data_IF_287610762490
#
_entry.id   IF_287610762490
#
_cell.length_a   1.000
_cell.length_b   1.000
_cell.length_c   1.000
_cell.angle_alpha   90.00
_cell.angle_beta   90.00
_cell.angle_gamma   90.00
#
_symmetry.space_group_name_H-M   'P 1'
#
loop_
_entity.id
_entity.type
_entity.pdbx_description
1 polymer ?
#
# COMPACT_ATOMS: atom_id res chain seq x y z
N UNK A 1 14.73 18.71 -3.99
CA UNK A 1 15.37 17.58 -3.38
C UNK A 1 15.63 16.00 -3.77
N UNK A 2 16.78 15.72 -4.32
CA UNK A 2 16.77 14.28 -4.97
C UNK A 2 16.27 13.38 -4.51
N UNK A 3 16.03 12.05 -4.63
CA UNK A 3 15.38 10.97 -3.35
C UNK A 3 16.75 10.67 -2.22
N UNK A 4 18.19 10.73 -2.77
CA UNK A 4 18.78 10.07 -1.95
C UNK A 4 19.27 11.14 -0.76
N UNK A 5 18.82 12.29 -1.12
CA UNK A 5 18.85 13.79 -0.40
C UNK A 5 17.72 13.72 0.94
N UNK A 6 16.49 12.86 -0.05
CA UNK A 6 14.86 12.51 1.06
C UNK A 6 15.71 11.58 1.59
N UNK A 7 16.21 10.19 1.53
CA UNK A 7 16.44 9.56 2.52
C UNK A 7 17.03 9.59 3.32
N UNK A 8 18.54 10.10 3.12
CA UNK A 8 19.61 10.97 4.54
C UNK A 8 19.02 11.48 5.24
N UNK A 9 18.16 12.62 5.03
CA UNK A 9 16.75 13.23 6.26
C UNK A 9 16.35 12.35 6.92
N UNK A 10 15.46 11.25 6.30
CA UNK A 10 15.12 10.18 7.62
C UNK A 10 16.11 9.72 7.54
N UNK A 11 17.12 9.08 7.32
CA UNK A 11 17.64 8.28 8.28
C UNK A 11 18.69 9.31 9.54
N UNK A 12 18.78 10.18 9.36
CA UNK A 12 18.80 10.97 10.26
C UNK A 12 18.31 11.35 11.17
N UNK A 13 16.59 11.69 11.11
CA UNK A 13 16.08 11.90 11.78
C UNK A 13 15.36 10.58 13.04
N UNK A 14 15.01 9.50 12.25
CA UNK A 14 14.64 7.97 12.15
C UNK A 14 15.87 7.05 12.22
N UNK A 15 16.92 7.25 13.06
CA UNK A 15 18.06 5.85 13.23
C UNK A 15 17.36 4.33 12.48
N UNK A 16 17.59 3.16 11.97
CA UNK A 16 16.93 2.50 12.56
C UNK A 16 16.15 2.35 11.58
N UNK A 17 14.72 2.97 11.57
CA UNK A 17 14.04 3.36 10.84
C UNK A 17 13.56 2.70 9.67
N UNK A 18 14.86 2.99 8.68
CA UNK A 18 14.62 2.94 7.20
C UNK A 18 15.74 1.74 6.75
N UNK A 19 15.43 1.24 5.72
CA UNK A 19 16.04 -0.06 4.78
C UNK A 19 16.00 -0.07 3.38
N UNK A 20 16.33 -0.27 2.47
CA UNK A 20 16.09 -0.50 1.72
C UNK A 20 15.92 0.09 0.83
N UNK A 21 17.58 0.97 0.30
CA UNK A 21 17.19 2.04 -0.49
C UNK A 21 17.36 2.05 -1.80
N UNK A 22 17.05 2.21 -2.58
CA UNK A 22 16.91 2.41 -4.29
C UNK A 22 16.78 3.13 -5.02
N UNK A 23 17.91 4.06 -5.36
CA UNK A 23 17.82 5.64 -5.94
C UNK A 23 17.37 5.30 -7.64
N UNK A 24 17.89 3.75 -8.08
CA UNK A 24 17.64 3.52 -9.54
C UNK A 24 15.98 3.31 -9.88
N UNK A 25 15.84 3.78 -11.27
CA UNK A 25 14.52 3.64 -11.98
C UNK A 25 14.19 4.85 -11.84
N UNK A 26 12.56 4.89 -12.01
CA UNK A 26 11.32 5.59 -12.53
C UNK A 26 11.05 6.28 -10.93
N UNK A 27 10.95 5.26 -10.47
CA UNK A 27 10.04 5.41 -9.11
C UNK A 27 10.75 5.29 -7.97
N UNK A 28 12.00 6.00 -7.24
CA UNK A 28 13.34 5.76 -6.12
C UNK A 28 12.04 5.27 -4.83
N UNK A 29 12.90 4.64 -4.21
CA UNK A 29 12.43 3.89 -2.97
C UNK A 29 12.93 3.66 -1.93
N UNK A 30 12.75 3.68 -0.61
CA UNK A 30 12.94 2.80 0.85
C UNK A 30 11.99 2.24 1.51
N UNK A 31 12.66 1.14 2.16
CA UNK A 31 11.72 0.62 3.31
C UNK A 31 11.36 0.92 4.84
N UNK A 32 10.45 1.24 5.26
CA UNK A 32 10.39 2.04 6.67
C UNK A 32 10.00 0.29 7.31
N UNK A 33 10.02 0.47 8.29
CA UNK A 33 9.98 -0.13 9.55
C UNK A 33 8.22 -0.04 9.92
N UNK A 34 7.54 -0.73 10.11
CA UNK A 34 5.98 -0.64 10.20
C UNK A 34 5.94 -0.18 11.77
N UNK A 35 6.76 -0.39 12.69
CA UNK A 35 6.28 0.11 13.78
C UNK A 35 6.87 1.92 13.64
N UNK A 36 7.43 2.57 12.85
CA UNK A 36 7.89 4.48 12.31
C UNK A 36 7.30 4.89 11.59
N UNK A 37 6.42 4.25 10.56
CA UNK A 37 5.84 4.41 9.20
C UNK A 37 4.59 5.31 9.78
N UNK A 38 4.12 5.88 10.84
CA UNK A 38 3.48 7.19 11.04
C UNK A 38 3.81 8.10 11.29
N UNK A 39 5.54 8.05 11.87
CA UNK A 39 6.05 9.34 12.30
C UNK A 39 6.85 9.41 11.30
N UNK A 40 7.56 9.01 10.59
CA UNK A 40 8.12 8.83 8.93
C UNK A 40 7.60 9.69 8.69
N UNK A 41 5.89 9.35 8.11
CA UNK A 41 5.45 10.11 7.34
C UNK A 41 4.58 11.31 7.34
N UNK A 42 4.61 11.54 9.23
CA UNK A 42 4.53 13.05 9.94
C UNK A 42 5.34 13.71 9.61
N UNK A 43 6.75 13.45 10.22
CA UNK A 43 7.65 14.13 9.35
C UNK A 43 7.78 14.60 7.70
N UNK A 44 8.07 13.39 7.07
CA UNK A 44 7.98 13.68 5.12
C UNK A 44 6.66 14.91 4.97
N UNK A 45 5.46 14.97 5.63
CA UNK A 45 4.51 15.89 5.03
C UNK A 45 4.82 17.08 5.87
N UNK A 46 5.57 17.17 7.39
CA UNK A 46 5.34 18.38 7.96
C UNK A 46 6.48 19.39 8.03
N UNK A 47 7.98 18.00 7.72
CA UNK A 47 8.91 19.12 7.28
C UNK A 47 9.16 19.96 5.66
N UNK A 48 9.56 21.26 6.41
CA UNK A 48 9.33 22.34 5.47
C UNK A 48 10.38 22.46 4.13
N UNK A 49 11.25 21.57 4.25
CA UNK A 49 12.12 21.40 3.23
C UNK A 49 11.42 20.19 2.06
N UNK A 50 10.66 19.39 2.98
CA UNK A 50 10.01 18.07 1.77
C UNK A 50 9.09 18.49 1.55
N UNK A 51 7.94 18.41 2.57
CA UNK A 51 6.72 18.92 2.19
C UNK A 51 5.72 18.10 1.50
N UNK A 52 5.76 16.55 1.65
CA UNK A 52 5.06 16.07 1.37
C UNK A 52 4.07 16.01 1.44
N UNK A 53 3.01 16.66 0.97
CA UNK A 53 1.56 17.24 1.22
C UNK A 53 0.43 16.06 0.52
N UNK A 54 0.97 15.12 -0.81
CA UNK A 54 0.10 14.75 -1.43
C UNK A 54 0.26 12.98 -1.35
N UNK A 55 -0.49 12.22 -0.72
CA UNK A 55 -0.48 10.79 -0.77
C UNK A 55 -0.87 10.34 -2.45
N UNK A 56 -0.45 10.29 -3.45
CA UNK A 56 -1.00 10.41 -4.44
C UNK A 56 -1.31 8.50 -4.34
N UNK A 57 -0.75 8.06 -3.89
CA UNK A 57 -1.15 6.22 -4.37
C UNK A 57 -1.16 5.94 -3.29
N UNK A 58 -2.04 4.28 -2.45
CA UNK A 58 -1.84 3.51 -1.90
C UNK A 58 -2.36 2.26 -1.76
N UNK A 59 -1.55 1.42 -2.40
CA UNK A 59 -1.57 -0.05 -2.97
C UNK A 59 -1.03 -1.23 -1.89
N UNK A 60 -1.08 -2.21 -2.68
CA UNK A 60 0.12 -3.51 -1.83
C UNK A 60 0.24 -4.63 -2.76
N UNK A 61 1.67 -5.64 -2.93
CA UNK A 61 1.60 -6.12 -3.04
C UNK A 61 1.76 -7.28 -2.62
N UNK A 62 1.46 -8.73 -3.06
CA UNK A 62 1.92 -9.89 -2.58
C UNK A 62 2.64 -10.90 -3.02
N UNK A 63 3.52 -11.00 -1.94
CA UNK A 63 4.59 -12.04 -2.71
C UNK A 63 4.32 -13.25 -1.39
N UNK A 64 4.07 -13.83 -1.74
CA UNK A 64 3.51 -15.76 -1.12
C UNK A 64 4.65 -16.57 -1.01
N UNK A 65 6.14 -15.93 -1.37
CA UNK A 65 7.31 -16.96 -1.55
C UNK A 65 7.83 -16.26 -0.43
N UNK A 66 7.30 -15.07 -0.35
CA UNK A 66 8.24 -14.73 1.10
C UNK A 66 7.62 -14.35 2.35
N UNK A 67 6.75 -15.08 2.41
CA UNK A 67 4.96 -14.96 3.25
C UNK A 67 5.16 -13.11 3.28
N UNK A 68 5.09 -12.38 2.50
CA UNK A 68 5.02 -11.54 2.97
C UNK A 68 3.99 -10.57 2.26
N UNK A 69 3.23 -9.46 2.53
CA UNK A 69 2.67 -8.16 2.00
C UNK A 69 3.42 -6.84 2.05
N UNK A 70 3.57 -6.12 0.65
CA UNK A 70 4.35 -5.32 0.89
C UNK A 70 3.20 -3.74 0.24
N UNK A 71 2.78 -3.14 1.92
CA UNK A 71 2.24 -1.83 1.65
C UNK A 71 3.02 -0.49 0.90
N UNK A 72 2.72 -0.12 -0.32
CA UNK A 72 3.79 0.75 -0.96
C UNK A 72 2.63 2.18 -1.10
N UNK A 73 3.47 3.20 -0.84
CA UNK A 73 2.72 4.42 -0.49
C UNK A 73 3.56 4.99 -1.60
N UNK A 74 2.98 6.65 -2.28
CA UNK A 74 3.62 7.07 -3.09
C UNK A 74 3.06 8.31 -2.93
N UNK A 75 4.02 9.36 -2.55
CA UNK A 75 4.37 10.29 -1.90
C UNK A 75 4.78 11.39 -3.01
N UNK A 76 4.55 12.92 -3.20
CA UNK A 76 4.45 13.59 -3.46
C UNK A 76 4.14 14.82 -3.63
N UNK A 77 5.08 16.14 -3.40
CA UNK A 77 5.26 17.52 -3.17
C UNK A 77 4.88 18.11 -4.35
N UNK A 78 4.30 18.70 -4.46
CA UNK A 78 3.98 20.32 -5.13
C UNK A 78 4.70 21.02 -5.68
N UNK A 79 4.79 21.75 -3.68
CA UNK A 79 5.79 22.47 -3.55
C UNK A 79 7.13 22.65 -3.72
N UNK A 80 7.91 21.30 -3.93
CA UNK A 80 9.24 21.34 -4.05
C UNK A 80 8.94 20.66 -5.56
N UNK A 81 8.24 20.08 -6.26
CA UNK A 81 8.20 19.43 -7.62
C UNK A 81 8.92 17.74 -6.86
N UNK A 82 9.13 17.16 -6.37
CA UNK A 82 9.65 15.93 -6.00
C UNK A 82 8.79 14.68 -5.55
N UNK A 83 8.92 13.08 -5.49
CA UNK A 83 8.61 12.46 -5.47
C UNK A 83 9.28 11.31 -4.62
N UNK A 84 8.76 10.46 -3.84
CA UNK A 84 8.98 9.26 -3.48
C UNK A 84 8.37 8.18 -2.96
N UNK A 85 9.08 7.02 -3.18
CA UNK A 85 7.90 5.99 -2.39
C UNK A 85 8.48 5.19 -1.36
N UNK A 86 7.26 4.86 -0.80
CA UNK A 86 7.96 4.12 1.04
C UNK A 86 7.37 2.71 0.47
N UNK A 87 7.84 1.57 0.68
CA UNK A 87 7.68 0.51 0.80
C UNK A 87 7.22 0.39 2.50
N UNK A 88 6.72 -0.94 2.46
CA UNK A 88 6.32 -1.03 4.13
C UNK A 88 6.30 -3.31 3.87
N UNK A 89 6.90 -3.52 4.59
CA UNK A 89 6.52 -5.14 4.57
C UNK A 89 6.09 -5.71 5.97
N UNK A 90 5.03 -6.16 5.83
CA UNK A 90 3.86 -6.60 6.88
C UNK A 90 3.89 -8.39 6.64
N UNK A 91 3.95 -9.44 7.63
CA UNK A 91 3.74 -10.78 7.65
C UNK A 91 2.81 -10.95 6.88
N UNK A 92 2.50 -12.24 6.05
CA UNK A 92 1.14 -12.36 4.72
C UNK A 92 0.18 -12.96 6.14
N UNK A 93 0.36 -13.61 7.36
CA UNK A 93 -0.15 -13.47 8.43
C UNK A 93 -0.99 -12.68 9.18
N UNK A 94 -2.02 -12.27 9.58
CA UNK A 94 -2.36 -11.14 10.05
C UNK A 94 -1.74 -9.53 10.03
N UNK A 95 -1.61 -9.09 8.28
CA UNK A 95 -1.16 -7.98 8.30
C UNK A 95 -1.60 -6.89 8.99
N UNK A 96 -0.71 -6.39 9.74
CA UNK A 96 -1.28 -5.03 10.47
C UNK A 96 -0.57 -3.49 10.36
N UNK A 97 -1.00 -2.61 10.33
CA UNK A 97 0.14 -1.13 10.37
C UNK A 97 -0.76 -0.55 10.73
N UNK A 98 -0.32 0.90 11.01
CA UNK A 98 -1.06 1.96 11.75
C UNK A 98 -1.55 2.82 10.56
N UNK A 99 -2.61 3.43 10.95
CA UNK A 99 -3.39 4.35 9.60
C UNK A 99 -3.00 5.31 9.29
N UNK A 100 -2.48 5.93 7.63
CA UNK A 100 -2.69 7.09 7.84
C UNK A 100 -3.05 8.06 7.42
N UNK A 101 -4.88 8.07 8.04
CA UNK A 101 -5.59 8.65 7.81
C UNK A 101 -5.49 10.14 8.68
N UNK A 102 -4.72 10.02 9.59
CA UNK A 102 -4.36 11.21 10.07
C UNK A 102 -3.44 11.77 9.70
N UNK A 103 -2.85 11.56 8.84
CA UNK A 103 -1.96 11.96 8.22
C UNK A 103 -1.97 12.81 6.97
N UNK A 104 -2.87 11.61 6.13
CA UNK A 104 -3.30 12.24 4.66
C UNK A 104 -4.66 11.86 4.78
N UNK A 105 -5.72 12.87 4.68
CA UNK A 105 -7.15 12.63 4.34
C UNK A 105 -7.52 11.35 3.41
N UNK A 106 -7.08 11.47 2.35
CA UNK A 106 -7.67 10.22 0.98
C UNK A 106 -6.94 8.93 1.73
N UNK A 107 -5.76 8.98 2.21
CA UNK A 107 -5.44 7.35 2.76
C UNK A 107 -6.94 7.08 3.53
N UNK A 108 -8.17 7.73 4.05
CA UNK A 108 -9.11 6.78 4.78
C UNK A 108 -9.42 5.96 3.13
N UNK A 109 -9.59 6.62 2.03
CA UNK A 109 -10.40 5.54 0.95
C UNK A 109 -9.64 4.62 0.32
N UNK A 110 -8.09 4.91 0.19
CA UNK A 110 -6.91 3.73 0.11
C UNK A 110 -7.05 2.81 0.64
N UNK A 111 -6.65 3.13 1.67
CA UNK A 111 -6.78 1.75 3.25
C UNK A 111 -7.82 1.05 2.86
N UNK A 112 -8.98 1.39 2.90
CA UNK A 112 -10.58 0.81 2.44
C UNK A 112 -10.21 -0.57 1.29
N UNK A 113 -9.41 0.06 0.17
CA UNK A 113 -9.01 -0.67 -1.21
C UNK A 113 -8.84 -1.47 -0.60
N UNK A 114 -7.72 -1.33 -0.23
CA UNK A 114 -6.29 -2.48 0.37
C UNK A 114 -6.73 -3.23 1.24
N UNK A 115 -7.46 -2.71 2.30
CA UNK A 115 -8.01 -3.85 3.17
C UNK A 115 -9.03 -4.72 2.48
N UNK A 116 -10.08 -4.17 1.75
CA UNK A 116 -10.76 -4.87 0.79
C UNK A 116 -10.38 -5.97 -0.20
N UNK A 117 -9.15 -5.83 -0.66
CA UNK A 117 -9.10 -6.46 -1.60
C UNK A 117 -7.65 -7.10 -1.19
N UNK A 118 -6.65 -6.93 -0.47
CA UNK A 118 -6.03 -7.49 0.54
C UNK A 118 -5.70 -8.39 1.46
N UNK A 119 -6.67 -7.60 2.44
CA UNK A 119 -7.19 -8.37 3.84
C UNK A 119 -6.04 -7.62 4.87
N UNK A 120 -5.47 -6.26 4.50
CA UNK A 120 -4.12 -5.52 5.46
C UNK A 120 -5.91 -5.19 6.69
N UNK A 121 -5.29 -4.90 8.00
CA UNK A 121 -5.65 -4.20 8.93
C UNK A 121 -5.39 -3.04 9.39
N UNK A 122 -5.86 -1.94 8.61
CA UNK A 122 -5.42 -0.69 9.65
C UNK A 122 -5.83 -0.04 10.66
N UNK A 123 -4.87 0.02 11.54
CA UNK A 123 -5.14 0.03 12.95
C UNK A 123 -5.35 1.36 13.22
N UNK A 124 -6.25 1.63 14.06
CA UNK A 124 -6.97 3.32 14.02
C UNK A 124 -7.45 3.97 13.21
N UNK A 125 -8.02 3.33 12.01
CA UNK A 125 -8.89 3.52 10.89
C UNK A 125 -10.01 3.91 11.69
N UNK A 126 -11.01 5.23 10.90
CA UNK A 126 -12.10 5.29 11.73
C UNK A 126 -13.42 4.98 11.41
N UNK A 127 -13.16 3.86 9.83
CA UNK A 127 -14.45 3.29 9.38
C UNK A 127 -13.93 2.05 8.39
N UNK A 128 -13.07 0.95 8.80
CA UNK A 128 -12.20 0.15 7.75
C UNK A 128 -13.33 -0.72 7.30
N UNK A 129 -14.05 -0.61 6.65
CA UNK A 129 -15.45 -1.45 5.75
C UNK A 129 -14.65 -1.78 4.54
N UNK A 130 -15.55 -3.07 3.58
CA UNK A 130 -15.43 -2.89 2.25
C UNK A 130 -16.08 -1.79 1.59
N UNK A 131 -15.24 -1.68 -0.09
CA UNK A 131 -15.56 -0.30 -0.62
C UNK A 131 -16.14 -0.73 -2.28
N UNK A 132 -14.58 -1.76 -1.95
CA UNK A 132 -15.02 -2.23 -3.57
C UNK A 132 -15.76 -3.90 -3.86
N UNK A 133 -16.40 -4.40 -2.79
CA UNK A 133 -16.57 -5.84 -2.78
C UNK A 133 -18.07 -5.82 -2.33
N UNK A 134 -18.93 -6.72 -2.13
CA UNK A 134 -19.98 -6.59 -1.35
C UNK A 134 -19.43 -6.64 0.15
N UNK A 135 -20.14 -6.78 1.39
CA UNK A 135 -19.76 -7.09 2.30
C UNK A 135 -19.93 -8.65 3.04
N UNK A 136 -20.42 -9.77 1.80
CA UNK A 136 -20.61 -10.98 2.28
C UNK A 136 -19.70 -11.53 1.33
N UNK A 137 -18.72 -10.92 0.32
CA UNK A 137 -18.01 -11.25 -0.38
C UNK A 137 -16.85 -12.58 0.52
N UNK A 138 -16.52 -13.49 -0.03
CA UNK A 138 -15.28 -14.27 1.06
C UNK A 138 -14.17 -14.10 0.56
N UNK A 139 -13.41 -13.60 1.30
CA UNK A 139 -11.65 -13.66 0.36
C UNK A 139 -11.26 -12.38 0.28
N UNK A 140 -10.01 -11.99 -0.04
CA UNK A 140 -9.57 -10.79 -0.61
C UNK A 140 -9.48 -11.42 -2.30
N UNK A 141 -9.57 -10.53 -2.89
CA UNK A 141 -9.40 -10.68 -5.00
C UNK A 141 -8.08 -11.15 -4.92
N UNK A 142 -6.94 -10.08 -4.41
CA UNK A 142 -5.78 -9.51 -4.84
C UNK A 142 -4.78 -10.56 -4.08
N UNK A 143 -5.09 -11.32 -3.62
CA UNK A 143 -4.18 -12.26 -3.04
C UNK A 143 -3.56 -12.96 -4.47
N UNK A 144 -2.22 -13.62 -4.03
CA UNK A 144 -2.31 -14.78 -5.10
C UNK A 144 -2.66 -15.95 -5.03
N UNK A 145 -2.84 -16.31 -3.91
CA UNK A 145 -3.58 -18.03 -3.07
C UNK A 145 -5.41 -18.14 -3.31
N UNK A 146 -5.81 -16.38 -3.70
CA UNK A 146 -7.44 -16.55 -3.74
C UNK A 146 -7.77 -17.45 -4.99
N UNK A 147 -8.97 -17.78 -4.23
CA UNK A 147 -9.45 -18.79 -5.07
C UNK A 147 -11.29 -18.33 -5.29
N UNK A 148 -11.97 -18.14 -6.61
CA UNK A 148 -12.85 -17.46 -6.67
C UNK A 148 -13.99 -18.15 -6.25
N UNK A 149 -15.01 -18.13 -5.84
CA UNK A 149 -16.20 -18.57 -5.13
C UNK A 149 -16.94 -19.12 -6.35
N UNK A 150 -17.61 -20.62 -6.76
CA UNK A 150 -18.21 -20.89 -7.44
C UNK A 150 -19.46 -20.36 -8.00
N UNK A 151 -20.23 -19.80 -7.03
CA UNK A 151 -21.33 -19.21 -7.55
C UNK A 151 -21.40 -17.83 -6.35
N UNK A 152 -22.25 -16.89 -6.71
CA UNK A 152 -22.47 -15.55 -6.24
C UNK A 152 -23.83 -14.99 -6.34
N UNK A 153 -24.57 -15.20 -5.37
CA UNK A 153 -26.23 -14.78 -5.78
C UNK A 153 -26.65 -15.32 -6.54
N UNK A 154 -26.54 -17.26 -6.86
CA UNK A 154 -27.36 -17.29 -7.39
C UNK A 154 -26.83 -17.84 -9.02
N UNK A 155 -25.58 -16.62 -9.47
CA UNK A 155 -24.80 -16.59 -10.75
C UNK A 155 -23.64 -17.41 -10.75
N UNK A 156 -23.29 -18.32 -11.68
CA UNK A 156 -21.97 -18.96 -11.86
C UNK A 156 -21.32 -17.94 -11.96
N UNK A 157 -19.51 -17.91 -11.57
CA UNK A 157 -18.67 -16.99 -11.12
C UNK A 157 -17.91 -17.75 -12.55
N UNK A 158 -17.77 -18.93 -12.73
CA UNK A 158 -17.07 -19.67 -13.84
C UNK A 158 -17.15 -19.19 -15.09
N UNK A 159 -15.94 -18.81 -15.61
CA UNK A 159 -16.19 -17.90 -16.81
C UNK A 159 -15.77 -19.29 -17.66
N UNK A 160 -16.26 -19.60 -18.79
CA UNK A 160 -15.64 -20.22 -20.00
C UNK A 160 -14.88 -19.79 -20.68
N UNK A 161 -13.61 -20.12 -20.83
CA UNK A 161 -12.21 -19.17 -21.62
C UNK A 161 -13.52 -19.15 -22.89
N UNK A 162 -13.41 -17.58 -23.37
CA UNK A 162 -13.61 -17.52 -24.52
C UNK A 162 -13.29 -17.52 -25.73
N UNK A 163 -11.63 -17.71 -26.28
CA UNK A 163 -11.06 -18.26 -26.75
C UNK A 163 -10.36 -19.51 -26.83
N UNK A 164 -11.43 -20.48 -26.61
CA UNK A 164 -11.20 -21.62 -27.51
C UNK A 164 -11.69 -21.66 -29.00
N UNK A 165 -12.47 -21.24 -29.13
CA UNK A 165 -13.44 -21.36 -30.66
C UNK A 165 -12.61 -20.19 -31.72
N UNK A 166 -11.38 -19.69 -31.28
CA UNK A 166 -10.76 -18.50 -32.49
C UNK A 166 -9.63 -19.10 -32.88
N UNK A 167 -8.93 -20.15 -32.37
CA UNK A 167 -7.41 -20.62 -32.74
C UNK A 167 -8.21 -22.29 -33.37
N UNK A 168 -9.35 -22.51 -34.11
CA UNK A 168 -9.05 -23.83 -34.82
C UNK A 168 -9.45 -23.25 -36.35
#
# INVERSE_FOLDING_TARGET
MNASEIHQKVVQNFPGATSGFNAEGIDPYFNVDPASIKEVCTYLRDEPELKFEVLSDLTAVDFPKDEKLQVVYHLQSYTHNHQIVIKVDLPRNEPTITTMEGVWKVANWLEREVFDLFGIQFEGHSDLRRIMLPEDWKGHPLRKDYVEQEEYDGISTQREPLVREVLR
#
